data_IF_318919125373
#
_entry.id   IF_318919125373
#
_cell.length_a   1.000
_cell.length_b   1.000
_cell.length_c   1.000
_cell.angle_alpha   90.00
_cell.angle_beta   90.00
_cell.angle_gamma   90.00
#
_symmetry.space_group_name_H-M   'P 1'
#
loop_
_entity.id
_entity.type
_entity.pdbx_description
1 polymer ?
#
# COMPACT_ATOMS: atom_id res chain seq x y z
N UNK A 1 -17.60 -26.55 6.39
CA UNK A 1 -16.72 -25.36 6.62
C UNK A 1 -17.12 -23.88 6.33
N UNK A 2 -16.56 -23.18 7.13
CA UNK A 2 -17.34 -21.63 7.05
C UNK A 2 -15.97 -20.72 6.36
N UNK A 3 -15.95 -20.15 5.20
CA UNK A 3 -14.74 -19.70 4.43
C UNK A 3 -15.29 -18.20 4.13
N UNK A 4 -14.60 -17.04 4.56
CA UNK A 4 -15.28 -15.95 4.11
C UNK A 4 -14.61 -15.86 2.53
N UNK A 5 -15.66 -15.38 1.58
CA UNK A 5 -14.83 -15.09 0.21
C UNK A 5 -14.02 -13.43 0.61
N UNK A 6 -13.28 -13.91 -0.61
CA UNK A 6 -11.93 -12.64 -0.71
C UNK A 6 -13.37 -10.91 -1.14
N UNK A 7 -14.06 -11.10 -1.34
CA UNK A 7 -15.15 -9.78 -0.92
C UNK A 7 -15.44 -9.25 0.47
N UNK A 8 -15.73 -10.39 0.93
CA UNK A 8 -15.82 -10.33 2.53
C UNK A 8 -15.13 -9.53 3.11
N UNK A 9 -14.14 -10.23 2.90
CA UNK A 9 -12.64 -9.53 3.74
C UNK A 9 -12.22 -8.00 3.01
N UNK A 10 -12.62 -7.72 2.10
CA UNK A 10 -12.34 -6.19 1.69
C UNK A 10 -13.34 -5.91 1.63
N UNK A 11 -14.35 -5.82 1.70
CA UNK A 11 -15.59 -5.04 2.51
C UNK A 11 -15.09 -4.70 3.53
N UNK A 12 -14.94 -6.25 4.45
CA UNK A 12 -14.63 -5.54 6.21
C UNK A 12 -12.99 -4.32 6.28
N UNK A 13 -12.18 -4.89 5.71
CA UNK A 13 -11.01 -4.08 5.30
C UNK A 13 -11.44 -2.77 5.11
N UNK A 14 -11.70 -2.02 4.43
CA UNK A 14 -12.67 -1.11 3.97
C UNK A 14 -13.57 -0.59 4.79
N UNK A 15 -13.65 -1.13 5.84
CA UNK A 15 -14.26 -0.12 7.17
C UNK A 15 -13.28 -0.33 7.80
N UNK A 16 -12.60 -0.28 8.01
CA UNK A 16 -11.16 -0.10 9.01
C UNK A 16 -10.34 1.00 8.45
N UNK A 17 -9.88 1.22 7.23
CA UNK A 17 -8.95 2.11 6.69
C UNK A 17 -9.48 3.19 5.95
N UNK A 18 -8.17 3.90 5.71
CA UNK A 18 -9.07 5.49 5.34
C UNK A 18 -9.14 4.70 3.79
N UNK A 19 -9.96 5.65 2.76
CA UNK A 19 -9.46 5.26 1.35
C UNK A 19 -9.52 6.84 0.71
N UNK A 20 -9.08 7.38 -0.37
CA UNK A 20 -8.43 8.27 -1.05
C UNK A 20 -8.79 7.98 -2.57
N UNK A 21 -8.99 8.96 -3.37
CA UNK A 21 -9.07 8.59 -5.24
C UNK A 21 -7.73 9.17 -5.46
N UNK A 22 -7.92 8.62 -6.91
CA UNK A 22 -6.05 8.62 -7.58
C UNK A 22 -5.76 10.23 -7.64
N UNK A 23 -7.07 11.09 -7.78
CA UNK A 23 -6.83 12.25 -7.80
C UNK A 23 -6.22 12.90 -6.36
N UNK A 24 -6.77 12.47 -5.05
CA UNK A 24 -6.01 13.01 -3.90
C UNK A 24 -4.43 12.55 -3.88
N UNK A 25 -5.01 11.24 -4.20
CA UNK A 25 -3.24 10.43 -3.87
C UNK A 25 -2.31 11.15 -4.59
N UNK A 26 -2.25 11.60 -5.96
CA UNK A 26 -1.55 11.79 -6.98
C UNK A 26 -1.15 13.65 -6.87
N UNK A 27 -2.10 14.25 -5.52
CA UNK A 27 -1.87 15.12 -5.33
C UNK A 27 -1.11 15.31 -4.04
N UNK A 28 -1.26 14.50 -3.10
CA UNK A 28 -0.01 14.42 -1.97
C UNK A 28 1.21 13.78 -2.35
N UNK A 29 1.44 12.85 -3.78
CA UNK A 29 2.67 12.79 -4.05
C UNK A 29 3.42 13.66 -4.50
N UNK A 30 2.32 14.73 -6.12
CA UNK A 30 3.20 15.63 -6.08
C UNK A 30 3.61 16.87 -5.31
N UNK A 31 2.71 17.24 -4.48
CA UNK A 31 3.29 18.04 -2.64
C UNK A 31 4.42 17.17 -2.04
N UNK A 32 4.89 15.93 -2.34
CA UNK A 32 6.00 15.40 -1.58
C UNK A 32 5.02 15.03 0.08
N UNK A 33 3.91 15.11 -0.31
CA UNK A 33 3.55 14.47 1.60
C UNK A 33 3.07 12.78 1.51
N UNK A 34 3.60 11.99 0.99
CA UNK A 34 3.19 10.74 0.99
C UNK A 34 4.47 9.58 0.58
N UNK A 35 4.75 8.79 1.33
CA UNK A 35 5.43 7.47 0.31
C UNK A 35 4.07 7.13 -0.29
N UNK A 36 4.38 6.55 -1.65
CA UNK A 36 3.09 6.40 -2.42
C UNK A 36 3.85 5.06 -3.04
N UNK A 37 3.44 4.38 -2.37
CA UNK A 37 3.98 2.49 -2.41
C UNK A 37 2.45 1.25 -3.33
N UNK A 38 3.36 1.12 -4.48
CA UNK A 38 2.79 0.35 -5.72
C UNK A 38 3.16 -1.01 -5.10
N UNK A 39 2.11 -2.19 -4.78
CA UNK A 39 2.33 -3.40 -4.50
C UNK A 39 1.44 -4.46 -5.48
N UNK A 40 2.02 -4.17 -6.51
CA UNK A 40 1.08 -4.91 -7.48
C UNK A 40 2.57 -5.87 -7.95
N UNK A 41 2.52 -6.63 -8.74
CA UNK A 41 3.68 -7.92 -9.11
C UNK A 41 4.23 -6.93 -10.01
N UNK A 42 5.99 -7.83 -10.01
CA UNK A 42 6.74 -6.91 -10.68
C UNK A 42 6.08 -7.02 -12.70
N UNK A 43 5.47 -8.04 -12.28
CA UNK A 43 4.91 -7.92 -14.06
C UNK A 43 4.47 -7.63 -14.44
N UNK A 44 3.28 -7.04 -13.51
CA UNK A 44 2.50 -5.73 -13.70
C UNK A 44 3.28 -4.16 -14.35
N UNK A 45 4.17 -3.91 -13.31
CA UNK A 45 4.76 -2.49 -13.91
C UNK A 45 5.48 -3.11 -15.12
N UNK A 46 6.37 -4.07 -15.46
CA UNK A 46 6.81 -4.13 -16.65
C UNK A 46 5.62 -4.40 -18.06
N UNK A 47 4.25 -4.77 -17.84
CA UNK A 47 3.68 -4.79 -18.84
C UNK A 47 3.02 -3.58 -19.29
N UNK A 48 2.57 -2.83 -18.26
CA UNK A 48 1.44 -1.98 -17.51
C UNK A 48 1.58 -0.63 -17.14
N UNK A 49 3.70 -0.12 -17.30
CA UNK A 49 4.05 0.80 -16.98
C UNK A 49 4.10 0.89 -15.07
N UNK A 50 4.83 2.07 -14.83
CA UNK A 50 4.43 2.33 -13.48
C UNK A 50 4.59 3.95 -13.09
N UNK A 51 4.12 4.48 -12.16
CA UNK A 51 3.87 6.02 -11.81
C UNK A 51 5.49 6.13 -11.22
N UNK A 52 6.39 7.08 -11.94
CA UNK A 52 7.43 7.36 -11.80
C UNK A 52 7.81 7.70 -10.27
N UNK A 53 9.03 7.63 -9.83
CA UNK A 53 9.10 7.76 -8.39
C UNK A 53 8.41 7.39 -7.53
N UNK A 54 7.93 6.31 -7.72
CA UNK A 54 6.36 5.66 -6.47
C UNK A 54 7.67 4.23 -6.31
N UNK A 55 7.31 4.09 -4.48
CA UNK A 55 7.81 2.97 -4.03
C UNK A 55 7.49 1.40 -5.12
N UNK A 56 8.02 0.48 -5.72
CA UNK A 56 7.68 -0.89 -5.82
C UNK A 56 7.92 -1.54 -4.19
N UNK A 57 6.72 -2.59 -3.65
CA UNK A 57 6.50 -3.12 -2.87
C UNK A 57 5.68 -4.24 -3.31
N UNK A 58 5.81 -5.26 -3.55
CA UNK A 58 5.05 -6.51 -4.12
C UNK A 58 4.48 -6.73 -2.83
N UNK A 59 2.99 -7.09 -2.89
CA UNK A 59 2.41 -7.37 -1.79
C UNK A 59 2.60 -8.51 -0.88
N UNK A 60 3.77 -9.52 -1.03
CA UNK A 60 4.34 -10.40 -0.94
C UNK A 60 5.14 -10.31 0.12
N UNK A 61 6.15 -8.51 0.37
CA UNK A 61 7.05 -8.33 0.84
C UNK A 61 6.37 -6.95 1.89
N UNK A 62 5.52 -6.92 1.90
CA UNK A 62 5.15 -5.54 2.40
C UNK A 62 5.42 -5.47 3.66
N UNK A 63 5.26 -6.64 4.32
CA UNK A 63 4.89 -6.72 6.01
C UNK A 63 6.20 -6.48 6.34
N UNK A 64 7.32 -7.53 5.16
CA UNK A 64 8.87 -7.68 5.79
C UNK A 64 9.67 -6.32 5.50
N UNK A 65 9.35 -5.78 4.34
CA UNK A 65 9.62 -4.35 4.19
C UNK A 65 9.61 -3.22 4.52
N UNK A 66 8.19 -3.14 5.46
CA UNK A 66 8.22 -1.85 6.43
C UNK A 66 8.33 -2.37 7.67
N UNK A 67 8.65 -3.51 7.99
CA UNK A 67 9.49 -3.68 9.01
C UNK A 67 9.87 -2.82 9.61
N UNK A 68 10.31 -2.20 10.62
CA UNK A 68 11.38 -0.89 11.49
C UNK A 68 12.26 -1.52 11.76
N UNK A 69 12.43 -2.74 11.85
CA UNK A 69 13.29 -3.51 12.21
C UNK A 69 14.39 -3.81 11.10
N UNK A 70 13.89 -4.29 10.26
CA UNK A 70 14.05 -4.38 8.72
C UNK A 70 14.93 -3.74 8.17
N UNK A 71 15.81 -4.38 7.31
CA UNK A 71 16.98 -3.57 6.61
C UNK A 71 16.41 -2.69 5.61
N UNK A 72 15.36 -3.32 4.65
CA UNK A 72 14.70 -2.18 3.64
C UNK A 72 14.11 -0.85 4.19
N UNK A 73 13.58 -1.27 5.62
CA UNK A 73 13.05 0.09 6.50
C UNK A 73 14.39 1.32 6.54
N UNK A 74 15.48 0.07 7.04
CA UNK A 74 16.52 1.47 7.99
C UNK A 74 17.16 1.96 6.14
N UNK A 75 16.85 0.84 5.60
CA UNK A 75 18.14 1.71 4.39
C UNK A 75 17.11 3.39 4.15
N UNK A 76 16.60 4.01 4.32
CA UNK A 76 15.64 5.65 4.14
C UNK A 76 15.10 5.78 3.24
N UNK A 77 14.53 4.76 2.45
CA UNK A 77 13.81 4.53 1.35
C UNK A 77 12.22 5.78 1.13
N UNK A 78 11.95 5.06 2.60
CA UNK A 78 10.64 5.75 3.37
C UNK A 78 10.67 6.62 4.31
N UNK A 79 9.91 7.62 4.29
CA UNK A 79 10.13 8.86 4.49
C UNK A 79 8.83 8.39 5.75
N UNK A 80 9.38 8.34 7.13
CA UNK A 80 8.41 7.91 8.28
C UNK A 80 7.60 9.64 8.90
N UNK A 81 7.94 10.67 8.47
CA UNK A 81 7.09 11.41 9.09
C UNK A 81 6.11 11.61 7.74
N UNK A 82 5.99 10.90 6.13
CA UNK A 82 4.59 11.05 5.57
C UNK A 82 3.89 9.83 5.56
N UNK A 83 2.86 10.54 4.89
CA UNK A 83 1.69 9.19 5.14
C UNK A 83 2.06 8.10 4.41
N UNK A 84 1.80 6.83 4.23
CA UNK A 84 2.13 5.57 3.50
C UNK A 84 0.72 5.41 2.77
N UNK A 85 0.68 5.86 1.17
CA UNK A 85 -0.24 5.47 0.54
C UNK A 85 -0.50 4.44 -0.27
N UNK A 86 -1.23 3.44 -0.22
CA UNK A 86 -0.63 1.77 -1.31
C UNK A 86 -1.60 1.95 -2.01
N UNK A 87 -1.25 1.08 -3.72
CA UNK A 87 -2.16 1.34 -4.42
C UNK A 87 -1.91 -0.18 -5.62
N UNK A 88 -3.02 -0.62 -5.96
CA UNK A 88 -2.78 -1.63 -6.72
C UNK A 88 -3.29 -1.04 -7.98
N UNK A 89 -3.98 -2.19 -8.63
CA UNK A 89 -4.84 -2.02 -10.32
C UNK A 89 -6.40 -1.68 -9.86
N UNK A 90 -6.85 -2.64 -8.75
CA UNK A 90 -8.34 -2.49 -8.66
C UNK A 90 -8.69 -1.59 -7.53
N UNK A 91 -7.51 -1.85 -6.66
CA UNK A 91 -7.59 -1.24 -4.96
C UNK A 91 -8.12 -2.54 -3.82
N UNK A 92 -8.71 -4.09 -4.70
CA UNK A 92 -9.09 -4.88 -3.59
C UNK A 92 -7.36 -5.13 -2.97
N UNK A 93 -6.39 -5.38 -3.56
CA UNK A 93 -4.92 -5.88 -3.31
C UNK A 93 -4.99 -5.12 -1.74
N UNK A 94 -5.17 -3.91 -2.42
CA UNK A 94 -4.48 -2.55 -1.41
C UNK A 94 -5.89 -2.66 -0.27
N UNK A 95 -6.84 -2.44 -0.23
CA UNK A 95 -7.70 -2.80 1.38
C UNK A 95 -6.90 -4.01 1.90
N UNK A 96 -6.55 -4.68 1.27
CA UNK A 96 -5.98 -5.82 2.39
C UNK A 96 -5.18 -5.66 2.74
N UNK A 97 -4.36 -5.29 2.16
CA UNK A 97 -2.80 -4.59 2.65
C UNK A 97 -2.75 -3.56 3.72
N UNK A 98 -3.77 -2.52 3.26
CA UNK A 98 -3.39 -1.44 4.28
C UNK A 98 -4.32 -2.21 6.00
N UNK A 99 -5.35 -3.34 5.93
CA UNK A 99 -5.49 -3.44 6.83
C UNK A 99 -4.61 -4.38 7.39
N UNK A 100 -3.44 -5.30 7.18
CA UNK A 100 -2.15 -5.71 7.53
C UNK A 100 -1.64 -5.12 8.02
N UNK A 101 -1.27 -3.81 7.34
CA UNK A 101 -0.62 -2.84 7.74
C UNK A 101 -0.83 -2.21 9.19
N UNK A 102 -1.79 -2.23 9.54
CA UNK A 102 -2.71 -1.11 10.77
C UNK A 102 -2.90 -2.43 11.36
N UNK A 103 -2.80 -3.61 11.47
CA UNK A 103 -2.19 -4.23 12.54
C UNK A 103 -0.50 -4.65 13.46
N UNK A 104 -0.13 -3.89 12.09
CA UNK A 104 1.27 -3.61 12.21
C UNK A 104 1.32 -2.39 13.47
N UNK A 105 0.49 -1.69 12.99
CA UNK A 105 0.46 -0.12 13.86
C UNK A 105 0.35 1.24 12.48
N UNK A 106 0.46 0.74 11.50
CA UNK A 106 0.72 1.51 10.83
C UNK A 106 -0.60 2.95 10.40
N UNK A 107 -0.76 3.97 10.23
CA UNK A 107 -2.09 4.59 10.09
C UNK A 107 -1.66 4.53 8.64
N UNK A 108 -2.54 3.74 8.00
CA UNK A 108 -2.05 3.46 6.10
C UNK A 108 -3.98 4.16 5.19
N UNK A 109 -3.26 4.96 4.40
CA UNK A 109 -3.94 5.77 3.23
C UNK A 109 -4.31 4.06 2.08
N UNK A 110 -5.03 3.70 1.23
CA UNK A 110 -5.78 2.62 0.44
C UNK A 110 -5.66 4.10 -0.86
#
# INVERSE_FOLDING_TARGET
>A
MNIKSSQTLVSEALKEIKTINTDEALTLFNEDKCNLIDIREKGELDKMGRVENSNHIPRGMLEFWLDPDGPYFKSGKLDMNKEMVLFCAGGLRSALAARSLKEMGFEIIK
#
